data_IF_691740182269
#
_entry.id   IF_691740182269
#
_cell.length_a   1.000
_cell.length_b   1.000
_cell.length_c   1.000
_cell.angle_alpha   90.00
_cell.angle_beta   90.00
_cell.angle_gamma   90.00
#
_symmetry.space_group_name_H-M   'P 1'
#
loop_
_entity.id
_entity.type
_entity.pdbx_description
1 polymer ?
#
# COMPACT_ATOMS: atom_id res chain seq x y z
N UNK A 1 -62.95 19.15 -0.51
CA UNK A 1 -64.13 19.38 0.21
C UNK A 1 -63.43 18.04 1.88
N UNK A 2 -63.94 18.84 2.86
CA UNK A 2 -63.12 18.65 4.27
C UNK A 2 -63.63 16.84 4.54
N UNK A 3 -62.69 16.55 5.42
CA UNK A 3 -62.76 16.42 6.59
C UNK A 3 -61.84 15.71 7.37
N UNK A 4 -61.58 16.82 8.60
CA UNK A 4 -60.48 15.98 9.72
C UNK A 4 -61.58 15.27 10.56
N UNK A 5 -60.65 13.90 10.85
CA UNK A 5 -60.79 13.61 12.31
C UNK A 5 -59.39 13.53 13.78
N UNK A 6 -59.46 14.07 14.09
CA UNK A 6 -58.60 13.91 15.62
C UNK A 6 -59.15 13.05 16.15
N UNK A 7 -58.67 11.66 17.08
CA UNK A 7 -58.91 11.38 18.03
C UNK A 7 -57.84 10.83 19.57
N UNK A 8 -57.46 11.53 20.22
CA UNK A 8 -56.76 11.37 21.32
C UNK A 8 -57.32 10.02 22.56
N UNK A 9 -56.02 9.76 23.01
CA UNK A 9 -56.03 9.10 24.26
C UNK A 9 -55.22 8.80 24.53
N UNK A 10 -54.84 9.98 25.75
CA UNK A 10 -53.86 9.47 26.93
C UNK A 10 -54.35 8.51 27.72
N UNK A 11 -53.46 7.47 28.51
CA UNK A 11 -53.64 7.63 29.92
C UNK A 11 -52.56 6.08 30.24
N UNK A 12 -51.72 6.53 32.05
CA UNK A 12 -50.81 6.18 32.32
C UNK A 12 -51.02 4.51 32.34
N UNK A 13 -49.35 4.42 32.20
CA UNK A 13 -48.66 3.08 33.65
C UNK A 13 -47.36 3.34 33.60
N UNK A 14 -46.93 4.20 34.97
CA UNK A 14 -45.35 3.61 35.19
C UNK A 14 -45.58 2.80 35.73
N UNK A 15 -44.24 1.64 35.46
CA UNK A 15 -44.17 0.80 36.45
C UNK A 15 -42.52 1.04 36.31
N UNK A 16 -42.16 1.25 37.53
CA UNK A 16 -41.00 1.44 38.41
C UNK A 16 -40.87 -0.34 38.80
N UNK A 17 -39.87 -0.87 38.25
CA UNK A 17 -39.38 -2.25 38.39
C UNK A 17 -37.71 -2.04 38.47
N UNK A 18 -37.30 -1.69 39.92
CA UNK A 18 -36.05 -1.84 40.31
C UNK A 18 -35.64 -3.07 40.78
N UNK A 19 -34.72 -2.95 39.37
CA UNK A 19 -34.32 -4.59 39.78
C UNK A 19 -32.42 -4.05 39.87
N UNK A 20 -31.95 -4.43 41.10
CA UNK A 20 -30.16 -4.47 41.08
C UNK A 20 -29.99 -5.43 40.92
N UNK A 21 -29.27 -5.83 39.70
CA UNK A 21 -28.53 -6.90 39.08
C UNK A 21 -26.83 -6.50 38.61
N UNK A 22 -26.02 -7.29 39.49
CA UNK A 22 -24.50 -7.25 39.24
C UNK A 22 -23.71 -5.90 38.34
N UNK A 23 -23.24 -5.60 39.03
CA UNK A 23 -21.66 -5.00 37.74
C UNK A 23 -21.24 -6.25 37.38
N UNK A 24 -21.04 -6.46 36.19
CA UNK A 24 -20.12 -6.81 35.11
C UNK A 24 -19.42 -6.21 34.78
N UNK A 25 -17.86 -6.53 35.26
CA UNK A 25 -16.54 -5.71 34.85
C UNK A 25 -16.68 -6.46 33.24
N UNK A 26 -16.80 -5.34 32.60
CA UNK A 26 -16.65 -5.84 31.19
C UNK A 26 -14.74 -5.23 31.14
N UNK A 27 -14.22 -6.66 31.13
CA UNK A 27 -12.94 -6.58 30.75
C UNK A 27 -12.87 -7.30 29.18
N UNK A 28 -12.22 -6.64 28.23
CA UNK A 28 -12.09 -7.43 27.54
C UNK A 28 -12.58 -7.35 26.06
N UNK A 29 -12.21 -5.95 25.57
CA UNK A 29 -12.12 -6.10 24.34
C UNK A 29 -10.96 -6.05 23.28
N UNK A 30 -10.14 -7.57 23.62
CA UNK A 30 -8.71 -8.06 22.77
C UNK A 30 -9.73 -7.67 21.59
N UNK A 31 -9.25 -7.30 20.56
CA UNK A 31 -9.73 -7.65 19.32
C UNK A 31 -8.51 -6.60 18.43
N UNK A 32 -7.26 -7.42 18.48
CA UNK A 32 -5.69 -7.63 17.29
C UNK A 32 -6.17 -8.61 16.84
N UNK A 33 -6.54 -9.69 17.36
CA UNK A 33 -6.19 -10.57 16.33
C UNK A 33 -6.68 -11.06 14.62
N UNK A 34 -8.04 -10.71 14.41
CA UNK A 34 -8.43 -11.12 13.44
C UNK A 34 -7.81 -9.92 12.20
N UNK A 35 -7.63 -8.71 12.49
CA UNK A 35 -7.06 -8.14 11.68
C UNK A 35 -5.74 -7.86 11.06
N UNK A 36 -4.91 -9.05 12.33
CA UNK A 36 -3.50 -9.69 11.82
C UNK A 36 -3.63 -10.77 10.72
N UNK A 37 -4.68 -11.65 11.11
CA UNK A 37 -4.77 -12.72 10.33
C UNK A 37 -4.99 -12.31 8.78
N UNK A 38 -6.09 -11.23 8.30
CA UNK A 38 -6.33 -11.21 7.11
C UNK A 38 -5.14 -10.16 6.43
N UNK A 39 -3.97 -9.40 7.31
CA UNK A 39 -3.03 -9.26 6.19
C UNK A 39 -1.94 -10.09 6.50
N UNK A 40 -1.64 -11.42 7.20
CA UNK A 40 -0.63 -12.33 6.94
C UNK A 40 -1.43 -12.95 5.66
N UNK A 41 -2.72 -13.27 5.16
CA UNK A 41 -3.27 -13.87 4.39
C UNK A 41 -2.72 -13.15 3.12
N UNK A 42 -3.08 -11.73 2.92
CA UNK A 42 -2.85 -10.72 1.92
C UNK A 42 -0.93 -11.19 1.72
N UNK A 43 0.07 -11.14 2.72
CA UNK A 43 1.00 -11.91 2.17
C UNK A 43 1.64 -13.09 2.05
N UNK A 44 0.47 -14.05 2.03
CA UNK A 44 1.09 -15.03 2.06
C UNK A 44 0.36 -15.76 0.69
N UNK A 45 -0.68 -14.85 0.34
CA UNK A 45 -1.49 -15.26 -1.66
C UNK A 45 -0.10 -14.43 -2.28
N UNK A 46 0.57 -13.15 -1.88
CA UNK A 46 1.35 -12.58 -3.01
C UNK A 46 2.67 -14.05 -2.77
N UNK A 47 3.12 -14.12 -1.47
CA UNK A 47 3.97 -15.47 -1.58
C UNK A 47 3.79 -16.72 -2.24
N UNK A 48 3.04 -16.88 -2.05
CA UNK A 48 2.26 -18.29 -3.08
C UNK A 48 2.11 -18.09 -4.12
N UNK A 49 2.12 -16.72 -4.92
CA UNK A 49 2.21 -16.32 -6.45
C UNK A 49 3.22 -15.78 -6.74
N UNK A 50 4.20 -15.09 -6.47
CA UNK A 50 5.11 -14.53 -6.68
C UNK A 50 6.53 -15.76 -6.44
N UNK A 51 8.05 -15.53 -7.28
CA UNK A 51 8.91 -16.26 -7.21
C UNK A 51 9.94 -15.59 -6.09
N UNK A 52 10.59 -15.93 -5.18
CA UNK A 52 11.75 -15.46 -4.78
C UNK A 52 11.21 -14.24 -3.51
N UNK A 53 10.28 -14.02 -3.46
CA UNK A 53 9.16 -13.02 -2.52
C UNK A 53 10.07 -13.67 -1.30
N UNK A 54 10.62 -12.99 -0.07
CA UNK A 54 10.90 -13.35 1.75
C UNK A 54 10.08 -12.54 1.75
N UNK A 55 8.79 -12.40 3.00
CA UNK A 55 8.66 -11.62 4.05
C UNK A 55 9.92 -11.21 5.00
N UNK A 56 10.14 -10.10 5.20
CA UNK A 56 11.17 -9.27 6.38
C UNK A 56 10.90 -8.84 7.18
N UNK A 57 9.65 -8.40 7.32
CA UNK A 57 8.96 -7.64 8.11
C UNK A 57 7.15 -8.02 8.88
N UNK A 58 6.55 -7.57 9.75
CA UNK A 58 5.00 -7.71 9.53
C UNK A 58 4.65 -7.40 8.52
N UNK A 59 4.60 -6.53 7.30
CA UNK A 59 3.77 -6.01 6.64
C UNK A 59 4.64 -5.60 5.25
N UNK A 60 5.79 -6.37 5.10
CA UNK A 60 7.21 -6.57 3.97
C UNK A 60 7.41 -7.51 3.44
N UNK A 61 7.31 -7.57 2.04
CA UNK A 61 8.05 -8.29 1.09
C UNK A 61 9.17 -7.83 0.30
N UNK A 62 10.47 -8.59 0.32
CA UNK A 62 11.60 -8.47 -0.71
C UNK A 62 11.72 -9.27 -1.50
N UNK A 63 12.18 -8.33 -2.63
CA UNK A 63 12.67 -9.55 -4.00
C UNK A 63 14.36 -9.31 -3.86
N UNK A 64 14.96 -10.16 -4.61
CA UNK A 64 16.33 -10.06 -4.97
C UNK A 64 17.02 -9.17 -3.78
N UNK A 65 17.37 -9.72 -2.40
CA UNK A 65 17.54 -9.09 -1.47
C UNK A 65 17.63 -7.85 -1.54
N UNK A 66 16.16 -7.39 -1.55
CA UNK A 66 15.50 -5.38 -1.50
C UNK A 66 15.83 -4.75 -2.28
N UNK A 67 15.88 -5.30 -3.65
CA UNK A 67 16.14 -4.74 -5.25
C UNK A 67 14.53 -4.06 -5.15
N UNK A 68 13.91 -4.91 -5.02
CA UNK A 68 12.29 -4.74 -4.74
C UNK A 68 11.27 -5.21 -3.53
N UNK A 69 10.80 -4.00 -3.35
CA UNK A 69 10.14 -4.15 -1.78
C UNK A 69 8.92 -3.90 -2.02
N UNK A 70 7.57 -4.85 -1.26
CA UNK A 70 6.58 -4.55 -1.17
C UNK A 70 5.79 -4.27 0.22
N UNK A 71 5.42 -3.00 0.31
CA UNK A 71 4.90 -2.58 2.08
C UNK A 71 3.69 -2.93 1.71
N UNK A 72 2.80 -3.63 2.46
CA UNK A 72 1.38 -3.47 2.75
C UNK A 72 0.95 -2.66 4.21
N UNK A 73 0.05 -2.14 4.07
CA UNK A 73 -0.91 -1.44 4.77
C UNK A 73 -1.48 -2.05 5.88
N UNK A 74 -1.11 -1.94 7.18
CA UNK A 74 -1.40 -2.37 8.14
C UNK A 74 -2.34 -2.29 8.95
N UNK A 75 -3.14 -2.77 9.41
CA UNK A 75 -4.60 -2.95 9.70
C UNK A 75 -5.03 -1.67 10.42
N UNK A 76 -5.89 -0.56 10.18
CA UNK A 76 -6.80 0.69 10.63
C UNK A 76 -5.68 1.63 10.12
N UNK A 77 -4.77 1.30 9.15
CA UNK A 77 -4.65 2.51 8.09
C UNK A 77 -4.92 2.23 7.10
N UNK A 78 -4.57 3.81 6.35
CA UNK A 78 -4.73 4.08 5.11
C UNK A 78 -3.77 3.63 4.21
N UNK A 79 -2.72 4.20 4.49
CA UNK A 79 -1.49 4.02 3.61
C UNK A 79 -0.38 3.08 4.37
N UNK A 80 0.27 2.24 3.28
CA UNK A 80 1.78 1.64 3.79
C UNK A 80 2.58 2.79 4.35
N UNK A 81 3.17 2.03 5.47
CA UNK A 81 3.83 3.26 6.07
C UNK A 81 5.40 3.32 5.46
N UNK A 82 6.62 4.14 6.13
CA UNK A 82 7.72 4.01 5.76
C UNK A 82 8.13 3.03 6.11
N UNK A 83 9.17 2.69 5.37
CA UNK A 83 10.19 1.05 5.29
C UNK A 83 10.38 0.64 6.84
N UNK A 84 10.37 -0.40 6.87
CA UNK A 84 10.26 -1.18 8.17
C UNK A 84 12.34 -1.11 8.36
N UNK A 85 12.47 -0.99 9.45
CA UNK A 85 13.83 -1.68 10.45
C UNK A 85 14.81 -2.94 9.08
N UNK A 86 14.37 -3.41 8.63
CA UNK A 86 14.22 -4.62 7.96
C UNK A 86 14.71 -4.40 6.46
N UNK A 87 13.63 -3.40 5.72
CA UNK A 87 13.69 -3.02 4.66
C UNK A 87 14.80 -1.72 4.61
N UNK A 88 14.62 -0.68 5.46
CA UNK A 88 15.74 0.03 5.68
C UNK A 88 17.71 -0.60 5.34
N UNK A 89 17.41 -1.51 6.12
CA UNK A 89 19.17 -2.25 6.09
C UNK A 89 19.04 -3.36 4.87
N UNK A 90 17.87 -3.07 4.28
CA UNK A 90 18.10 -3.90 2.45
C UNK A 90 18.62 -2.78 1.41
N UNK A 91 17.91 -2.01 2.08
CA UNK A 91 18.01 -0.80 1.34
C UNK A 91 19.57 0.37 1.57
N UNK A 92 20.12 0.14 2.31
CA UNK A 92 21.55 0.76 3.00
C UNK A 92 21.86 -0.41 2.30
N UNK A 93 22.11 -1.37 2.45
CA UNK A 93 23.17 -2.29 1.47
C UNK A 93 23.16 -2.58 0.25
N UNK A 94 22.22 -2.53 -0.07
CA UNK A 94 22.08 -1.94 -2.18
C UNK A 94 22.57 -0.80 -2.02
N UNK A 95 22.80 0.68 -1.51
CA UNK A 95 23.34 1.55 -1.37
C UNK A 95 25.02 1.67 -1.20
N UNK A 96 25.13 0.63 -1.15
CA UNK A 96 26.80 0.48 -0.77
C UNK A 96 27.06 1.77 0.78
N UNK A 97 25.59 1.79 1.76
CA UNK A 97 25.82 2.08 2.88
C UNK A 97 26.27 1.33 4.02
N UNK A 98 26.30 1.74 5.30
CA UNK A 98 26.00 1.07 6.66
C UNK A 98 24.59 0.49 6.42
N UNK A 99 24.86 -0.66 7.07
CA UNK A 99 23.66 -1.24 7.56
C UNK A 99 22.42 -0.48 8.91
N UNK A 100 23.42 0.37 9.80
CA UNK A 100 23.02 1.03 10.70
C UNK A 100 22.53 2.36 10.24
N UNK A 101 22.32 2.47 8.61
CA UNK A 101 21.88 3.96 7.93
C UNK A 101 20.45 3.44 8.32
N UNK A 102 19.64 4.57 8.51
CA UNK A 102 18.45 4.50 9.09
C UNK A 102 17.34 5.73 8.13
N UNK A 103 16.52 5.75 7.32
CA UNK A 103 15.88 7.33 7.04
C UNK A 103 15.40 7.76 8.10
N UNK A 104 15.81 9.18 8.02
CA UNK A 104 15.39 10.30 9.41
C UNK A 104 14.23 10.38 8.99
N UNK A 105 12.84 10.02 10.09
CA UNK A 105 11.90 10.61 10.16
C UNK A 105 11.64 12.03 9.90
N UNK A 106 10.95 12.17 8.79
CA UNK A 106 10.67 13.97 8.48
C UNK A 106 9.56 14.30 9.35
N UNK A 107 10.21 15.51 10.00
CA UNK A 107 9.66 16.38 10.90
C UNK A 107 7.39 16.36 10.25
N UNK A 108 7.67 16.79 8.59
CA UNK A 108 6.24 16.58 7.97
C UNK A 108 6.21 15.35 7.56
N UNK A 109 4.76 14.46 7.89
CA UNK A 109 4.44 13.71 6.65
C UNK A 109 4.58 13.69 5.83
N UNK A 110 5.44 13.64 4.86
CA UNK A 110 5.93 13.35 3.57
C UNK A 110 4.33 13.00 2.94
N UNK A 111 4.05 13.41 1.66
CA UNK A 111 2.33 13.40 1.26
C UNK A 111 2.55 11.69 1.00
N UNK A 112 3.64 11.33 0.37
CA UNK A 112 3.79 9.51 -0.04
C UNK A 112 4.91 9.54 1.17
N UNK A 113 4.90 7.82 1.45
CA UNK A 113 6.00 7.43 2.15
C UNK A 113 7.08 6.43 1.29
N UNK A 114 7.27 6.91 -0.13
CA UNK A 114 8.35 6.38 -0.71
C UNK A 114 9.85 6.85 0.03
N UNK A 115 10.59 5.76 -0.24
CA UNK A 115 11.75 6.31 0.54
C UNK A 115 12.47 7.26 -0.29
N UNK A 116 13.67 8.20 0.62
CA UNK A 116 14.37 9.39 -0.73
C UNK A 116 16.21 8.88 -0.06
N UNK A 117 16.22 10.21 -0.52
CA UNK A 117 18.05 9.97 -1.04
C UNK A 117 19.05 9.66 0.26
N UNK A 118 18.20 9.68 1.56
CA UNK A 118 18.66 9.04 2.79
C UNK A 118 19.81 7.69 2.59
N UNK A 119 19.20 7.32 1.63
CA UNK A 119 20.09 5.71 1.22
C UNK A 119 20.80 5.96 0.00
N UNK A 120 21.56 7.22 -0.69
CA UNK A 120 21.92 7.42 -1.73
C UNK A 120 21.39 6.64 -2.80
N UNK A 121 20.24 6.10 -3.53
CA UNK A 121 20.02 5.74 -4.99
C UNK A 121 18.20 6.44 -4.60
N UNK A 122 18.17 6.23 -5.71
CA UNK A 122 16.54 7.09 -6.60
C UNK A 122 15.57 5.71 -6.34
N UNK A 123 14.70 5.85 -5.74
CA UNK A 123 13.60 4.90 -5.00
C UNK A 123 12.53 5.51 -6.12
N UNK A 124 11.37 4.81 -6.81
CA UNK A 124 10.32 5.18 -7.48
C UNK A 124 9.23 3.76 -6.78
N UNK A 125 8.19 4.74 -6.38
CA UNK A 125 7.39 3.87 -5.65
C UNK A 125 5.83 3.62 -6.62
N UNK A 126 4.97 2.95 -6.60
CA UNK A 126 3.82 2.43 -7.29
C UNK A 126 2.63 1.98 -6.12
N UNK A 127 1.94 3.01 -6.30
CA UNK A 127 0.67 2.65 -5.09
C UNK A 127 -0.78 2.01 -5.85
N UNK A 128 -1.46 1.81 -5.07
CA UNK A 128 -2.63 0.70 -5.47
C UNK A 128 -4.23 1.08 -4.98
N UNK A 129 -4.13 2.33 -4.06
CA UNK A 129 -4.69 3.55 -3.90
C UNK A 129 -4.01 4.45 -4.73
N UNK A 130 -5.56 5.88 -4.86
CA UNK A 130 -4.97 6.88 -4.70
C UNK A 130 -4.63 7.87 -3.77
N UNK A 131 -3.93 8.89 -3.93
CA UNK A 131 -3.32 9.91 -3.04
C UNK A 131 -2.41 9.09 -2.19
N UNK A 132 -1.60 7.96 -2.66
CA UNK A 132 -0.60 7.05 -2.22
C UNK A 132 -0.78 6.19 -0.83
N UNK A 133 -2.64 5.85 -0.99
CA UNK A 133 -2.55 5.14 -0.29
C UNK A 133 -2.64 3.63 -0.55
N UNK A 134 -3.17 2.52 0.34
CA UNK A 134 -3.07 1.38 -0.27
C UNK A 134 -1.46 0.63 -0.27
N UNK A 135 -1.54 -0.39 -0.86
CA UNK A 135 0.19 -1.04 -0.32
C UNK A 135 1.07 -0.16 -1.68
N UNK A 136 2.53 -0.54 -1.27
CA UNK A 136 3.49 0.53 -1.41
C UNK A 136 4.49 -0.59 -2.61
N UNK A 137 4.91 -0.37 -3.80
CA UNK A 137 5.92 -1.52 -4.37
C UNK A 137 6.84 -0.39 -5.22
N UNK A 138 8.26 -0.90 -4.38
CA UNK A 138 9.27 0.11 -4.67
C UNK A 138 10.64 -1.08 -5.46
N UNK A 139 11.28 0.23 -5.98
CA UNK A 139 12.41 0.05 -7.21
C UNK A 139 13.49 1.09 -6.53
N UNK A 140 14.61 0.42 -6.91
CA UNK A 140 16.18 1.80 -7.16
C UNK A 140 17.28 1.69 -8.04
N UNK A 141 17.20 0.89 -8.98
CA UNK A 141 18.23 0.82 -9.65
C UNK A 141 17.51 1.13 -11.42
N UNK A 142 18.41 1.38 -12.31
CA UNK A 142 18.16 1.48 -13.63
C UNK A 142 17.43 0.20 -14.15
N UNK A 143 16.84 0.18 -15.06
CA UNK A 143 16.11 -0.84 -15.84
C UNK A 143 16.06 -0.21 -17.29
N UNK A 144 16.52 -1.20 -17.97
CA UNK A 144 17.33 -1.32 -19.77
C UNK A 144 16.12 -1.81 -20.14
N UNK A 145 15.22 -2.66 -19.26
CA UNK A 145 14.45 -3.74 -19.71
C UNK A 145 13.41 -3.80 -19.01
N UNK A 146 12.26 -4.17 -19.73
CA UNK A 146 10.85 -3.80 -18.78
C UNK A 146 10.61 -5.05 -17.31
N UNK A 147 10.22 -4.66 -16.50
CA UNK A 147 10.08 -5.16 -15.37
C UNK A 147 8.74 -5.47 -15.34
N UNK A 148 8.07 -6.78 -15.05
CA UNK A 148 6.67 -7.19 -15.41
C UNK A 148 6.63 -6.91 -13.68
N UNK A 149 5.35 -6.54 -13.54
CA UNK A 149 4.53 -6.12 -12.59
C UNK A 149 4.19 -7.32 -11.79
N UNK A 150 3.76 -8.65 -12.92
CA UNK A 150 3.43 -9.67 -12.47
C UNK A 150 4.58 -10.64 -11.62
N UNK A 151 5.62 -10.24 -11.90
CA UNK A 151 6.49 -11.09 -10.87
C UNK A 151 6.46 -10.74 -9.24
N UNK A 152 5.56 -9.37 -8.89
CA UNK A 152 5.56 -8.86 -7.88
C UNK A 152 3.84 -8.96 -7.12
N UNK A 153 3.25 -9.27 -7.75
CA UNK A 153 1.40 -9.59 -7.46
C UNK A 153 1.19 -8.63 -7.88
N UNK A 154 1.86 -6.92 -8.75
CA UNK A 154 1.14 -6.09 -9.28
C UNK A 154 0.26 -5.64 -10.14
N UNK A 155 -0.11 -6.85 -11.03
CA UNK A 155 -0.13 -6.00 -12.40
C UNK A 155 -1.97 -5.53 -12.15
N UNK A 156 -1.83 -4.84 -13.49
CA UNK A 156 -3.46 -3.89 -12.90
C UNK A 156 -4.09 -3.26 -11.56
N UNK A 157 -2.49 -2.71 -10.65
CA UNK A 157 -3.05 -2.62 -9.61
C UNK A 157 -2.41 -0.95 -9.20
N UNK A 158 -1.71 -0.55 -10.01
CA UNK A 158 -1.52 1.10 -10.05
C UNK A 158 -2.80 2.05 -10.34
N UNK A 159 -2.35 3.10 -9.36
CA UNK A 159 -3.73 4.54 -8.49
C UNK A 159 -2.97 5.51 -8.44
N UNK A 160 -1.31 5.64 -8.10
CA UNK A 160 -0.87 6.62 -7.83
C UNK A 160 0.71 5.80 -7.82
N UNK A 161 1.83 6.88 -7.79
CA UNK A 161 3.25 6.77 -7.69
C UNK A 161 3.79 8.08 -7.25
N UNK A 162 4.79 7.67 -6.94
CA UNK A 162 6.04 8.74 -6.88
C UNK A 162 7.53 8.19 -7.01
N UNK A 163 8.54 9.19 -7.96
CA UNK A 163 9.65 8.77 -8.26
C UNK A 163 10.56 10.13 -7.50
N UNK A 164 11.01 9.60 -6.58
CA UNK A 164 11.96 10.28 -5.49
C UNK A 164 13.37 10.36 -6.34
N UNK A 165 14.00 9.35 -7.09
CA UNK A 165 14.86 9.45 -8.69
C UNK A 165 15.27 10.28 -9.33
N UNK A 166 16.33 10.24 -9.65
CA UNK A 166 16.55 10.71 -10.87
C UNK A 166 16.74 10.62 -12.40
N UNK A 167 16.01 9.35 -12.20
CA UNK A 167 15.63 8.59 -13.77
C UNK A 167 14.44 9.03 -14.05
N UNK A 168 14.32 8.46 -15.04
CA UNK A 168 12.41 8.59 -16.24
C UNK A 168 12.00 7.22 -15.97
N UNK A 169 10.43 7.04 -15.18
CA UNK A 169 10.20 5.68 -15.44
C UNK A 169 9.21 5.56 -16.46
N UNK A 170 9.42 4.78 -17.62
CA UNK A 170 8.31 4.54 -18.38
C UNK A 170 7.60 3.57 -18.42
N UNK A 171 5.84 3.46 -18.00
CA UNK A 171 5.02 2.78 -17.50
C UNK A 171 3.98 2.72 -18.73
N UNK A 172 4.02 1.10 -19.02
CA UNK A 172 3.21 0.45 -20.14
C UNK A 172 2.26 -0.78 -19.65
N UNK A 173 1.31 -0.78 -20.63
CA UNK A 173 0.48 -1.87 -20.79
C UNK A 173 0.92 -2.88 -21.50
N UNK A 174 0.06 -4.41 -21.02
CA UNK A 174 0.05 -5.43 -22.23
C UNK A 174 -0.95 -5.49 -23.24
N UNK A 175 -0.38 -5.33 -24.50
CA UNK A 175 -1.88 -5.76 -25.66
C UNK A 175 -2.35 -7.05 -25.01
N UNK A 176 -1.50 -8.19 -24.84
CA UNK A 176 -1.89 -9.99 -24.25
C UNK A 176 -1.73 -9.85 -23.24
N UNK A 177 -3.14 -10.79 -22.35
CA UNK A 177 -2.78 -10.66 -20.99
C UNK A 177 -1.60 -12.28 -20.74
N UNK A 178 -1.36 -12.22 -19.97
CA UNK A 178 -0.30 -13.17 -19.71
C UNK A 178 1.24 -13.28 -20.51
N UNK A 179 1.74 -12.77 -21.20
CA UNK A 179 2.72 -11.90 -22.17
C UNK A 179 3.26 -11.13 -22.07
N UNK A 180 4.49 -11.09 -21.34
CA UNK A 180 5.00 -10.60 -21.10
C UNK A 180 5.78 -9.73 -22.26
N UNK A 181 6.34 -10.48 -23.27
CA UNK A 181 6.67 -9.29 -24.54
C UNK A 181 5.79 -8.87 -25.19
N UNK A 182 4.58 -8.36 -24.90
CA UNK A 182 3.86 -7.65 -25.13
C UNK A 182 3.24 -6.08 -24.20
N UNK A 183 4.26 -6.46 -23.59
CA UNK A 183 4.12 -4.89 -22.43
C UNK A 183 4.75 -3.68 -23.44
N UNK A 184 4.38 -3.25 -24.34
CA UNK A 184 4.60 -2.20 -25.33
C UNK A 184 3.90 -1.14 -25.44
N UNK A 185 3.07 -1.14 -24.93
CA UNK A 185 1.66 0.17 -25.18
C UNK A 185 2.39 0.99 -23.96
N UNK A 186 2.89 2.26 -24.37
CA UNK A 186 2.90 3.79 -23.58
C UNK A 186 1.35 3.92 -22.97
N UNK A 187 1.72 4.11 -21.62
CA UNK A 187 0.92 4.93 -20.59
C UNK A 187 1.39 6.44 -19.85
N UNK A 188 2.41 6.52 -19.21
CA UNK A 188 2.64 7.25 -18.73
C UNK A 188 3.87 7.49 -18.85
N UNK A 189 4.83 9.06 -18.24
CA UNK A 189 5.83 8.66 -17.88
C UNK A 189 6.22 9.41 -16.63
N UNK A 190 6.81 8.95 -15.55
CA UNK A 190 7.12 9.73 -14.41
C UNK A 190 8.33 10.15 -14.41
N UNK A 191 8.43 11.89 -14.38
CA UNK A 191 9.52 12.10 -14.41
C UNK A 191 10.28 12.39 -13.32
N UNK A 192 11.77 12.64 -13.71
CA UNK A 192 12.72 12.55 -11.77
C UNK A 192 12.05 13.30 -11.08
N UNK A 193 11.86 12.81 -9.77
CA UNK A 193 11.50 13.77 -8.47
C UNK A 193 10.02 14.57 -8.46
N UNK A 194 9.35 13.83 -9.45
CA UNK A 194 7.88 14.40 -9.67
C UNK A 194 6.97 12.81 -8.66
N UNK A 195 6.08 13.37 -8.40
CA UNK A 195 4.82 12.07 -7.97
C UNK A 195 3.24 12.17 -8.48
N UNK A 196 2.12 11.52 -9.12
CA UNK A 196 1.29 12.47 -8.89
C UNK A 196 -0.30 11.27 -7.81
N UNK A 197 -0.29 11.58 -7.48
CA UNK A 197 -1.82 11.51 -6.37
C UNK A 197 -2.71 10.63 -7.46
N UNK A 198 -2.76 10.50 -8.64
CA UNK A 198 -4.02 9.76 -9.58
C UNK A 198 -3.04 9.80 -10.66
N UNK A 199 -3.24 8.25 -11.39
CA UNK A 199 -3.59 8.70 -12.86
C UNK A 199 -4.67 8.27 -13.51
N UNK A 200 -5.45 8.94 -13.16
CA UNK A 200 -6.64 9.61 -13.68
C UNK A 200 -7.13 8.04 -14.42
N UNK A 201 -7.93 8.04 -15.64
CA UNK A 201 -8.21 7.17 -16.31
C UNK A 201 -7.92 6.22 -16.99
N UNK A 202 -6.16 6.03 -16.02
CA UNK A 202 -5.41 5.21 -16.38
C UNK A 202 -5.46 4.33 -14.75
N UNK A 203 -6.23 4.41 -14.31
CA UNK A 203 -6.21 3.41 -13.12
C UNK A 203 -6.14 2.06 -13.60
N UNK A 204 -5.48 0.78 -12.59
CA UNK A 204 -5.33 -0.04 -12.68
C UNK A 204 -4.95 -0.79 -14.05
N UNK A 205 -4.16 -0.06 -14.79
CA UNK A 205 -4.03 -0.37 -16.68
C UNK A 205 -1.89 -0.55 -16.30
N UNK A 206 -1.21 -0.65 -15.28
CA UNK A 206 0.02 -0.59 -15.42
C UNK A 206 0.19 -1.86 -15.56
N UNK A 207 1.34 -2.78 -15.70
CA UNK A 207 1.63 -4.04 -16.38
C UNK A 207 3.09 -4.07 -16.51
N UNK A 208 4.16 -3.03 -16.62
CA UNK A 208 5.28 -3.31 -16.76
C UNK A 208 6.13 -2.06 -16.27
N UNK A 209 7.48 -1.74 -16.09
CA UNK A 209 7.96 -0.48 -16.37
C UNK A 209 9.47 -0.64 -17.10
N UNK A 210 9.84 0.70 -17.50
CA UNK A 210 11.50 1.03 -17.71
C UNK A 210 11.81 2.23 -16.69
N UNK A 211 12.83 2.25 -16.72
CA UNK A 211 13.71 3.17 -15.83
C UNK A 211 14.84 3.64 -16.23
N UNK A 212 15.27 4.59 -16.48
CA UNK A 212 16.01 5.03 -17.90
C UNK A 212 16.38 7.10 -17.49
#
# INVERSE_FOLDING_TARGET
MLRLSRQARSICAVAVVAATVFGTSQAGAAAPAASADTLQQEIDEVLATTKGGVQISRNEIAWHGGRAIMSFTLPGEERARVSSPAAQKLQAQIAGLPATTREKPSAAPAADSCPTETFGNDWYCFYDGTSYTGRRLQWNAPHTWDVDFGDYGFINKTSSWSNRGELNVRVYSRTRAGDSNSCVEHRWTEPAHTRAASVGSMNNIADCFTAS
#
